data_IF_319680846393
#
_entry.id   IF_319680846393
#
_cell.length_a   1.000
_cell.length_b   1.000
_cell.length_c   1.000
_cell.angle_alpha   90.00
_cell.angle_beta   90.00
_cell.angle_gamma   90.00
#
_symmetry.space_group_name_H-M   'P 1'
#
loop_
_entity.id
_entity.type
_entity.pdbx_description
1 polymer ?
#
# COMPACT_ATOMS: atom_id res chain seq x y z
N UNK A 1 -11.68 -17.28 -7.94
CA UNK A 1 -10.82 -16.62 -8.48
C UNK A 1 -10.64 -17.52 -9.22
N UNK A 2 -10.24 -16.81 -10.96
CA UNK A 2 -9.62 -17.79 -11.58
C UNK A 2 -7.76 -17.71 -11.60
N UNK A 3 -7.11 -18.93 -11.03
CA UNK A 3 -5.98 -19.05 -10.47
C UNK A 3 -4.97 -18.85 -11.63
N UNK A 4 -4.96 -19.19 -13.10
CA UNK A 4 -4.71 -19.16 -14.41
C UNK A 4 -4.72 -17.65 -14.93
N UNK A 5 -5.32 -17.03 -14.55
CA UNK A 5 -5.54 -15.54 -14.76
C UNK A 5 -4.25 -14.80 -14.14
N UNK A 6 -3.83 -13.69 -14.61
CA UNK A 6 -2.60 -12.66 -14.25
C UNK A 6 -4.22 -11.63 -13.29
N UNK A 7 -3.48 -11.35 -11.87
CA UNK A 7 -3.97 -10.54 -10.74
C UNK A 7 -4.29 -9.06 -11.07
N UNK A 8 -5.31 -8.69 -10.93
CA UNK A 8 -5.18 -7.28 -11.50
C UNK A 8 -4.37 -6.21 -10.33
N UNK A 9 -3.66 -5.38 -10.53
CA UNK A 9 -2.31 -4.63 -10.13
C UNK A 9 -3.34 -3.17 -9.43
N UNK A 10 -4.13 -2.73 -10.32
CA UNK A 10 -5.22 -1.64 -10.13
C UNK A 10 -6.43 -1.75 -11.15
N UNK A 11 -7.65 -1.26 -10.29
CA UNK A 11 -8.64 -0.68 -10.96
C UNK A 11 -9.27 0.88 -11.13
N UNK A 12 -9.07 0.96 -12.37
CA UNK A 12 -10.29 2.54 -12.47
C UNK A 12 -11.68 2.88 -12.22
N UNK A 13 -12.24 3.75 -11.10
CA UNK A 13 -13.38 3.23 -10.49
C UNK A 13 -13.90 5.01 -11.25
N UNK A 14 -14.86 4.55 -12.03
CA UNK A 14 -15.34 6.33 -12.65
C UNK A 14 -16.59 6.46 -11.89
N UNK A 15 -16.47 7.92 -11.15
CA UNK A 15 -17.96 8.04 -10.65
C UNK A 15 -18.55 8.89 -11.13
N UNK A 16 -19.73 8.82 -11.16
CA UNK A 16 -21.29 9.45 -11.91
C UNK A 16 -21.05 10.88 -12.55
N UNK A 17 -20.46 12.01 -11.57
CA UNK A 17 -20.41 13.31 -11.55
C UNK A 17 -19.02 13.90 -10.88
N UNK A 18 -18.37 12.16 -10.78
CA UNK A 18 -16.47 12.31 -10.28
C UNK A 18 -15.48 12.31 -10.89
N UNK A 19 -14.32 12.63 -10.41
CA UNK A 19 -12.85 12.11 -10.81
C UNK A 19 -12.64 10.83 -10.93
N UNK A 20 -11.66 10.40 -11.88
CA UNK A 20 -11.83 8.70 -11.62
C UNK A 20 -10.68 8.20 -10.54
N UNK A 21 -11.31 7.21 -10.25
CA UNK A 21 -10.45 6.56 -8.73
C UNK A 21 -9.56 5.69 -8.84
N UNK A 22 -8.19 5.83 -8.84
CA UNK A 22 -7.22 4.68 -9.15
C UNK A 22 -7.20 3.95 -7.73
N UNK A 23 -8.04 2.51 -8.08
CA UNK A 23 -8.13 1.92 -6.64
C UNK A 23 -6.77 0.73 -6.87
N UNK A 24 -5.82 0.59 -5.66
CA UNK A 24 -4.73 -0.49 -5.91
C UNK A 24 -4.76 -1.49 -5.22
N UNK A 25 -4.69 -2.86 -5.91
CA UNK A 25 -5.09 -4.19 -4.99
C UNK A 25 -3.53 -4.72 -4.17
N UNK A 26 -3.93 -5.14 -2.89
CA UNK A 26 -3.07 -6.12 -2.38
C UNK A 26 -3.47 -7.02 -1.94
N UNK A 27 -3.02 -8.18 -2.06
CA UNK A 27 -3.41 -9.63 -1.56
C UNK A 27 -2.72 -10.14 -0.45
N UNK A 28 -4.00 -10.50 0.09
CA UNK A 28 -3.42 -11.69 1.50
C UNK A 28 -3.19 -13.52 1.37
N UNK A 29 -1.92 -13.69 1.64
CA UNK A 29 -1.99 -15.22 1.81
C UNK A 29 -2.17 -16.29 0.54
N UNK A 30 -1.62 -15.54 -0.40
CA UNK A 30 -1.11 -16.28 -1.87
C UNK A 30 0.25 -16.54 -1.66
N UNK A 31 0.23 -17.71 -2.12
CA UNK A 31 1.90 -18.55 -2.10
C UNK A 31 2.01 -18.46 -4.28
N UNK A 32 3.35 -18.78 -3.93
CA UNK A 32 4.15 -18.65 -5.46
C UNK A 32 3.38 -17.72 -6.50
N UNK A 33 3.90 -16.80 -6.60
CA UNK A 33 3.27 -16.21 -7.72
C UNK A 33 4.39 -15.47 -8.47
N UNK A 34 3.94 -15.45 -9.82
CA UNK A 34 5.27 -15.10 -10.61
C UNK A 34 5.20 -13.44 -11.22
N UNK A 35 6.15 -12.94 -10.61
CA UNK A 35 6.21 -11.34 -10.78
C UNK A 35 6.32 -11.17 -12.69
N UNK A 36 6.72 -11.68 -13.56
CA UNK A 36 6.82 -12.01 -15.03
C UNK A 36 5.94 -11.92 -15.31
N UNK A 37 4.58 -13.01 -15.25
CA UNK A 37 3.55 -13.29 -15.74
C UNK A 37 2.07 -12.52 -15.25
N UNK A 38 2.33 -13.01 -13.69
CA UNK A 38 1.48 -12.10 -12.61
C UNK A 38 0.66 -13.14 -12.16
N UNK A 39 0.60 -14.64 -13.21
CA UNK A 39 -0.19 -15.61 -12.72
C UNK A 39 0.56 -16.34 -11.36
N UNK A 40 -0.68 -17.11 -10.69
CA UNK A 40 -0.23 -17.78 -9.63
C UNK A 40 -0.02 -19.47 -9.96
N UNK A 41 0.99 -20.09 -8.81
CA UNK A 41 0.98 -21.41 -9.15
C UNK A 41 2.71 -21.53 -9.13
N UNK A 42 3.19 -20.88 -9.49
CA UNK A 42 4.81 -20.49 -10.07
C UNK A 42 5.59 -19.44 -9.61
N UNK A 43 6.94 -19.68 -9.54
CA UNK A 43 7.73 -18.10 -9.25
C UNK A 43 8.08 -18.06 -10.79
N UNK A 44 8.90 -16.67 -10.76
CA UNK A 44 9.70 -16.35 -11.92
C UNK A 44 10.68 -16.63 -12.53
N UNK A 45 11.23 -17.68 -11.64
CA UNK A 45 12.06 -18.88 -12.22
C UNK A 45 11.71 -19.85 -13.03
N UNK A 46 10.82 -20.12 -12.64
CA UNK A 46 9.71 -21.64 -13.48
C UNK A 46 8.42 -21.17 -14.47
N UNK A 47 8.90 -19.77 -14.69
CA UNK A 47 7.96 -19.00 -15.68
C UNK A 47 7.81 -19.68 -16.87
N UNK A 48 6.85 -20.11 -17.97
CA UNK A 48 6.78 -20.71 -19.01
C UNK A 48 7.26 -19.32 -20.11
N UNK A 49 7.15 -18.14 -19.91
CA UNK A 49 7.45 -17.04 -20.60
C UNK A 49 8.77 -16.72 -20.95
N UNK A 50 9.59 -17.00 -19.94
CA UNK A 50 11.20 -17.21 -20.02
C UNK A 50 12.05 -18.50 -20.89
N UNK A 51 11.08 -19.06 -21.60
CA UNK A 51 11.50 -20.25 -22.45
C UNK A 51 10.32 -19.93 -24.10
N UNK A 52 9.73 -18.84 -24.13
CA UNK A 52 9.35 -18.61 -25.48
C UNK A 52 10.10 -18.03 -26.26
N UNK A 53 10.08 -17.98 -27.62
CA UNK A 53 11.33 -17.34 -28.61
C UNK A 53 10.38 -16.35 -28.57
N UNK A 54 11.42 -15.36 -28.16
CA UNK A 54 11.85 -13.61 -28.16
C UNK A 54 11.39 -12.84 -26.80
N UNK A 55 11.70 -14.02 -25.63
CA UNK A 55 11.53 -13.25 -24.09
C UNK A 55 12.96 -11.94 -24.42
N UNK A 56 12.35 -11.26 -24.08
CA UNK A 56 13.40 -10.14 -23.68
C UNK A 56 13.06 -10.12 -22.20
N UNK A 57 14.14 -10.01 -20.96
CA UNK A 57 14.26 -10.11 -19.69
C UNK A 57 14.37 -8.83 -19.52
N UNK A 58 12.81 -8.36 -18.85
CA UNK A 58 12.64 -7.04 -18.42
C UNK A 58 13.43 -6.47 -17.21
N UNK A 59 14.34 -7.16 -16.80
CA UNK A 59 15.64 -6.65 -16.12
C UNK A 59 15.02 -6.07 -14.32
N UNK A 60 14.91 -4.98 -14.99
CA UNK A 60 14.19 -4.09 -13.68
C UNK A 60 12.50 -3.18 -14.23
N UNK A 61 12.42 -3.88 -15.09
CA UNK A 61 10.67 -3.52 -15.57
C UNK A 61 10.13 -4.23 -14.91
N UNK A 62 9.69 -4.75 -14.61
CA UNK A 62 9.27 -5.85 -14.15
C UNK A 62 7.43 -5.58 -13.94
N UNK A 63 6.26 -5.97 -14.97
CA UNK A 63 5.34 -5.41 -14.59
C UNK A 63 4.54 -5.72 -13.24
N UNK A 64 4.55 -6.46 -12.22
CA UNK A 64 4.68 -6.82 -10.73
C UNK A 64 5.53 -6.84 -9.74
N UNK A 65 5.28 -5.66 -8.98
CA UNK A 65 5.97 -5.74 -8.03
C UNK A 65 5.67 -6.40 -6.57
N UNK A 66 6.38 -6.19 -5.33
CA UNK A 66 6.43 -7.05 -3.78
C UNK A 66 4.84 -6.30 -3.37
N UNK A 67 4.65 -5.30 -4.13
CA UNK A 67 3.31 -4.00 -3.37
C UNK A 67 2.18 -4.87 -3.60
N UNK A 68 2.12 -6.50 -4.62
CA UNK A 68 0.63 -6.82 -4.61
C UNK A 68 0.27 -7.72 -3.59
N UNK A 69 1.60 -7.59 -2.57
CA UNK A 69 1.27 -8.67 -1.06
C UNK A 69 0.81 -7.49 0.13
N UNK A 70 -0.13 -8.16 0.60
CA UNK A 70 -0.97 -7.39 1.80
C UNK A 70 0.59 -7.57 2.61
N UNK A 71 0.76 -6.37 3.48
CA UNK A 71 1.51 -6.21 4.67
C UNK A 71 1.24 -7.75 5.50
N UNK A 72 1.96 -8.11 6.40
CA UNK A 72 1.95 -8.85 7.04
C UNK A 72 0.78 -8.30 8.33
N UNK A 73 -0.60 -8.91 8.75
CA UNK A 73 -1.46 -8.49 9.56
C UNK A 73 -0.37 -7.79 11.07
N UNK A 74 -0.67 -6.37 11.15
CA UNK A 74 -0.33 -6.04 12.59
C UNK A 74 -0.72 -6.72 13.66
N UNK A 75 0.37 -7.83 14.59
CA UNK A 75 -0.02 -8.16 15.43
C UNK A 75 0.57 -7.55 16.70
N UNK A 76 -1.25 -6.64 16.81
CA UNK A 76 -1.58 -6.02 17.91
C UNK A 76 -0.77 -7.14 19.15
N UNK A 77 -0.32 -6.84 20.06
CA UNK A 77 0.32 -7.62 21.28
C UNK A 77 -1.77 -8.43 21.87
N UNK A 78 -1.42 -9.30 22.58
CA UNK A 78 -2.63 -9.42 23.22
C UNK A 78 -3.33 -8.74 24.05
N UNK A 79 -3.81 -8.03 23.74
CA UNK A 79 -4.76 -7.02 24.76
C UNK A 79 -5.41 -8.15 24.42
N UNK A 80 -5.70 -8.06 25.93
CA UNK A 80 -6.97 -9.09 26.69
C UNK A 80 -7.99 -8.54 26.17
N UNK A 81 -9.08 -9.31 25.30
CA UNK A 81 -10.72 -8.71 24.82
C UNK A 81 -11.07 -8.71 25.84
N UNK A 82 -10.77 -7.44 26.73
CA UNK A 82 -12.24 -6.68 27.77
C UNK A 82 -13.55 -6.91 26.50
N UNK A 83 -14.27 -7.92 26.83
CA UNK A 83 -15.80 -7.28 25.92
C UNK A 83 -16.60 -6.66 26.61
N UNK A 84 -16.14 -5.72 26.78
CA UNK A 84 -16.76 -3.94 27.92
C UNK A 84 -17.83 -4.34 27.15
N UNK A 85 -19.28 -5.37 27.06
CA UNK A 85 -20.63 -5.06 27.08
C UNK A 85 -20.94 -4.52 28.32
N UNK A 86 -21.23 -2.89 27.72
CA UNK A 86 -22.11 -1.85 28.36
C UNK A 86 -22.97 -0.85 27.53
N UNK A 87 -24.30 -1.41 27.76
CA UNK A 87 -25.19 -0.91 26.93
C UNK A 87 -25.29 0.95 26.61
N UNK A 88 -25.86 0.97 25.69
CA UNK A 88 -25.76 2.80 25.60
C UNK A 88 -25.23 3.70 25.45
N UNK A 89 -24.09 3.64 24.73
CA UNK A 89 -23.28 5.40 24.45
C UNK A 89 -23.35 5.09 23.09
N UNK A 90 -23.93 6.73 22.51
CA UNK A 90 -24.21 7.26 20.95
C UNK A 90 -22.77 7.43 20.23
N UNK A 91 -22.71 6.86 19.20
CA UNK A 91 -21.39 7.30 18.54
C UNK A 91 -21.78 8.43 18.46
N UNK A 92 -21.00 9.33 19.14
CA UNK A 92 -20.27 11.10 18.47
C UNK A 92 -19.13 11.20 18.27
N UNK A 93 -19.46 11.46 16.61
CA UNK A 93 -18.40 11.62 15.69
C UNK A 93 -18.50 13.20 16.32
N UNK A 94 -17.30 13.91 16.71
CA UNK A 94 -16.49 15.34 16.56
C UNK A 94 -14.68 15.50 16.47
N UNK A 95 -14.12 15.38 15.22
CA UNK A 95 -14.20 16.77 14.86
C UNK A 95 -12.46 17.65 15.73
N UNK A 96 -11.44 17.25 14.86
CA UNK A 96 -10.65 18.62 14.72
C UNK A 96 -10.16 19.21 16.62
N UNK A 97 -8.85 19.12 16.59
CA UNK A 97 -8.31 20.35 17.45
C UNK A 97 -6.54 20.60 16.63
N UNK A 98 -6.33 21.28 16.15
CA UNK A 98 -5.10 22.41 16.53
C UNK A 98 -4.15 22.57 17.45
N UNK A 99 -3.03 22.50 17.76
CA UNK A 99 -2.44 23.34 18.85
C UNK A 99 -1.77 22.25 19.43
N UNK A 100 0.02 22.52 19.66
CA UNK A 100 0.56 24.12 19.32
C UNK A 100 1.90 23.50 18.90
N UNK A 101 2.52 24.23 18.19
CA UNK A 101 4.00 25.18 18.25
C UNK A 101 5.01 24.84 19.41
N UNK A 102 5.97 24.40 18.73
CA UNK A 102 7.34 24.23 19.57
C UNK A 102 7.89 25.23 19.06
N UNK A 103 8.57 26.36 19.80
CA UNK A 103 9.04 27.01 19.13
C UNK A 103 10.94 27.09 19.54
N UNK A 104 11.73 26.97 18.61
CA UNK A 104 13.47 26.74 18.92
C UNK A 104 13.66 27.73 18.23
N UNK A 105 14.50 29.12 19.09
CA UNK A 105 15.46 30.18 19.04
C UNK A 105 16.25 29.86 19.57
N UNK A 106 17.80 30.38 19.63
CA UNK A 106 18.50 31.23 19.47
C UNK A 106 19.61 31.66 18.33
N UNK A 107 20.21 32.41 18.33
CA UNK A 107 20.63 33.59 18.89
C UNK A 107 21.64 34.71 18.00
N UNK A 108 21.06 36.11 18.21
CA UNK A 108 22.17 36.88 17.43
C UNK A 108 23.49 37.56 17.51
N UNK A 109 24.26 37.60 16.68
CA UNK A 109 24.92 38.51 16.03
C UNK A 109 26.33 38.11 15.07
N UNK A 110 26.44 38.75 13.89
CA UNK A 110 26.10 40.60 13.80
C UNK A 110 26.51 41.39 12.94
N UNK A 111 26.41 42.94 12.50
CA UNK A 111 26.52 43.54 11.51
C UNK A 111 27.81 43.42 11.01
N UNK A 112 28.08 43.65 9.63
CA UNK A 112 27.77 45.10 8.86
C UNK A 112 28.54 45.10 7.31
N UNK A 113 28.37 45.69 6.64
CA UNK A 113 27.47 46.98 6.25
C UNK A 113 27.23 47.40 4.70
N UNK A 114 26.77 48.60 4.51
CA UNK A 114 26.28 48.96 2.94
C UNK A 114 28.01 49.74 2.19
N UNK A 115 28.59 49.80 1.42
CA UNK A 115 29.33 50.60 0.36
C UNK A 115 28.86 49.87 -1.08
#
# INVERSE_FOLDING_TARGET
MDVTKPLYRFMILQSPDGPEVKVTFAYEKFANFCYLCGKLAHLSDSCELRYEDGFEDPGNDIPYTPDLRAPPPRRFPPSTIRLAVSEGTSWRSSKSSERGKEKWKPGLAGSSSRL
#
